data_IF_010388873066
#
_entry.id   IF_010388873066
#
_cell.length_a   1.000
_cell.length_b   1.000
_cell.length_c   1.000
_cell.angle_alpha   90.00
_cell.angle_beta   90.00
_cell.angle_gamma   90.00
#
_symmetry.space_group_name_H-M   'P 1'
#
loop_
_entity.id
_entity.type
_entity.pdbx_description
1 polymer ?
#
# COMPACT_ATOMS: atom_id res chain seq x y z
N UNK A 1 -19.40 -12.39 15.47
CA UNK A 1 -19.17 -12.41 16.88
C UNK A 1 -19.25 -10.10 16.85
N UNK A 2 -19.67 -9.39 17.82
CA UNK A 2 -20.24 -8.80 17.95
C UNK A 2 -18.97 -7.52 17.85
N UNK A 3 -18.59 -6.31 17.10
CA UNK A 3 -17.14 -5.85 16.94
C UNK A 3 -17.33 -5.40 18.26
N UNK A 4 -18.35 -5.22 19.28
CA UNK A 4 -18.29 -4.42 20.62
C UNK A 4 -17.64 -4.94 21.87
N UNK A 5 -17.35 -6.27 21.43
CA UNK A 5 -16.77 -7.45 22.56
C UNK A 5 -15.03 -7.78 22.47
N UNK A 6 -14.22 -7.12 20.97
CA UNK A 6 -13.35 -7.56 21.04
C UNK A 6 -12.16 -6.89 21.82
N UNK A 7 -11.21 -7.54 22.87
CA UNK A 7 -9.68 -6.69 23.45
C UNK A 7 -9.36 -5.94 22.39
N UNK A 8 -9.03 -4.75 22.69
CA UNK A 8 -8.25 -3.47 22.59
C UNK A 8 -6.87 -3.76 22.26
N UNK A 9 -6.26 -3.49 20.93
CA UNK A 9 -5.24 -3.93 20.54
C UNK A 9 -3.90 -2.42 20.47
N UNK A 10 -2.87 -2.66 21.62
CA UNK A 10 -1.95 -2.29 21.36
C UNK A 10 -1.39 -1.83 19.97
N UNK A 11 -1.68 -1.25 19.03
CA UNK A 11 -1.04 -1.28 17.46
C UNK A 11 0.71 -1.55 17.39
N UNK A 12 0.87 -0.37 18.02
CA UNK A 12 2.40 0.07 17.75
C UNK A 12 3.31 -1.08 18.37
N UNK A 13 2.80 -0.81 20.10
CA UNK A 13 3.48 -1.58 20.98
C UNK A 13 3.80 -2.94 20.09
N UNK A 14 2.61 -3.78 19.34
CA UNK A 14 2.34 -5.04 19.11
C UNK A 14 3.41 -5.52 17.89
N UNK A 15 3.46 -4.34 16.92
CA UNK A 15 3.77 -4.40 15.59
C UNK A 15 5.25 -4.83 16.04
N UNK A 16 5.99 -3.69 16.85
CA UNK A 16 7.70 -3.23 17.50
C UNK A 16 7.43 -5.20 17.89
N UNK A 17 7.21 -5.50 18.95
CA UNK A 17 7.26 -6.92 19.59
C UNK A 17 7.27 -8.05 18.39
N UNK A 18 6.40 -7.97 17.63
CA UNK A 18 6.54 -9.15 16.32
C UNK A 18 8.07 -8.42 15.70
N UNK A 19 7.88 -7.58 15.65
CA UNK A 19 9.43 -6.95 14.07
C UNK A 19 10.61 -7.54 15.45
N UNK A 20 10.55 -7.36 16.55
CA UNK A 20 11.97 -7.48 17.56
C UNK A 20 11.94 -9.01 17.62
N UNK A 21 10.76 -9.74 17.55
CA UNK A 21 10.33 -11.54 17.92
C UNK A 21 11.55 -12.37 16.42
N UNK A 22 10.65 -11.27 14.44
CA UNK A 22 11.60 -11.77 13.71
C UNK A 22 12.82 -11.60 13.66
N UNK A 23 13.03 -10.56 14.04
CA UNK A 23 14.66 -10.45 13.99
C UNK A 23 15.78 -10.63 14.40
N UNK A 24 15.31 -11.18 15.87
CA UNK A 24 15.85 -12.28 17.18
C UNK A 24 15.77 -13.20 16.62
N UNK A 25 14.76 -14.02 16.18
CA UNK A 25 15.02 -15.70 15.13
C UNK A 25 16.21 -15.95 14.15
N UNK A 26 16.41 -14.58 13.26
CA UNK A 26 17.52 -14.28 12.06
C UNK A 26 18.49 -14.34 13.01
N UNK A 27 18.95 -12.99 13.77
CA UNK A 27 20.27 -12.78 14.30
C UNK A 27 20.58 -13.77 15.14
N UNK A 28 19.78 -14.58 15.71
CA UNK A 28 20.37 -15.96 16.48
C UNK A 28 20.71 -17.17 15.67
N UNK A 29 20.77 -17.09 14.60
CA UNK A 29 20.46 -18.09 13.47
C UNK A 29 20.22 -19.42 14.34
N UNK A 30 18.98 -19.50 14.98
CA UNK A 30 18.55 -20.39 16.04
C UNK A 30 18.65 -22.30 15.03
N UNK A 31 18.85 -22.74 15.74
CA UNK A 31 19.01 -24.92 15.22
C UNK A 31 17.58 -24.96 15.06
N UNK A 32 17.15 -26.14 13.67
CA UNK A 32 16.50 -25.70 12.87
C UNK A 32 14.74 -26.25 14.14
N UNK A 33 15.28 -26.63 15.00
CA UNK A 33 13.96 -27.25 15.66
C UNK A 33 13.67 -25.73 16.44
N UNK A 34 14.61 -25.27 17.01
CA UNK A 34 14.22 -23.85 18.02
C UNK A 34 13.25 -23.53 17.03
N UNK A 35 13.83 -22.60 15.61
CA UNK A 35 13.60 -21.78 14.86
C UNK A 35 11.57 -22.45 14.24
N UNK A 36 11.74 -23.54 14.24
CA UNK A 36 10.23 -23.96 14.30
C UNK A 36 9.34 -23.46 15.40
N UNK A 37 10.11 -23.77 16.49
CA UNK A 37 9.13 -23.73 17.45
C UNK A 37 8.55 -22.12 18.27
N UNK A 38 9.48 -21.12 17.93
CA UNK A 38 9.68 -19.82 17.68
C UNK A 38 8.61 -19.21 16.59
N UNK A 39 9.00 -19.78 15.46
CA UNK A 39 8.04 -19.42 14.48
C UNK A 39 6.71 -19.70 14.44
N UNK A 40 6.20 -21.10 15.33
CA UNK A 40 5.17 -21.48 15.68
C UNK A 40 4.50 -20.88 17.28
N UNK A 41 5.00 -20.45 17.87
CA UNK A 41 5.20 -19.62 18.77
C UNK A 41 4.53 -18.01 18.22
N UNK A 42 5.35 -17.28 17.01
CA UNK A 42 4.76 -16.27 16.39
C UNK A 42 3.61 -16.28 15.59
N UNK A 43 3.34 -17.39 15.08
CA UNK A 43 1.87 -18.23 14.46
C UNK A 43 0.84 -17.48 15.02
N UNK A 44 1.33 -18.28 16.53
CA UNK A 44 -0.40 -18.89 17.54
C UNK A 44 -0.78 -16.90 18.33
N UNK A 45 0.74 -16.32 18.13
CA UNK A 45 0.48 -15.05 18.85
C UNK A 45 -0.29 -13.89 17.85
N UNK A 46 0.30 -13.88 16.52
CA UNK A 46 -0.12 -13.81 15.06
C UNK A 46 -1.87 -13.89 15.03
N UNK A 47 -2.46 -15.20 15.41
CA UNK A 47 -3.75 -15.65 15.20
C UNK A 47 -4.69 -14.94 16.44
N UNK A 48 -4.10 -14.99 17.47
CA UNK A 48 -4.39 -14.52 18.42
C UNK A 48 -4.86 -12.71 18.46
N UNK A 49 -3.67 -12.31 18.07
CA UNK A 49 -3.75 -11.00 17.37
C UNK A 49 -4.95 -10.66 16.77
N UNK A 50 -5.16 -11.47 15.70
CA UNK A 50 -6.89 -10.93 14.61
C UNK A 50 -7.62 -11.11 15.58
N UNK A 51 -7.78 -11.67 17.09
CA UNK A 51 -9.01 -11.47 17.66
C UNK A 51 -9.39 -10.19 18.56
N UNK A 52 -8.47 -9.48 18.56
CA UNK A 52 -8.54 -8.13 19.11
C UNK A 52 -8.93 -6.60 17.99
N UNK A 53 -9.17 -5.81 18.31
CA UNK A 53 -9.20 -4.66 17.60
C UNK A 53 -8.79 -3.99 17.81
N UNK A 54 -8.84 -2.05 17.18
CA UNK A 54 -7.84 -0.90 17.39
C UNK A 54 -9.11 -0.25 18.23
N UNK A 55 -10.89 -0.73 17.79
CA UNK A 55 -11.73 0.15 18.02
C UNK A 55 -12.11 0.86 16.85
N UNK A 56 -11.27 1.25 15.90
CA UNK A 56 -12.08 1.27 14.51
C UNK A 56 -11.60 0.77 13.62
N UNK A 57 -12.94 0.42 12.84
CA UNK A 57 -12.54 -0.41 11.20
C UNK A 57 -11.67 -0.20 10.35
N UNK A 58 -12.09 1.09 10.29
CA UNK A 58 -10.50 1.27 9.15
C UNK A 58 -9.14 1.08 9.92
N UNK A 59 -8.64 1.76 10.90
CA UNK A 59 -7.68 0.97 11.34
C UNK A 59 -7.88 -0.21 11.57
N UNK A 60 -8.69 -1.20 11.90
CA UNK A 60 -8.66 -2.92 12.02
C UNK A 60 -7.98 -3.30 10.43
N UNK A 61 -8.59 -2.93 9.27
CA UNK A 61 -8.49 -3.08 8.17
C UNK A 61 -6.98 -2.55 7.96
N UNK A 62 -6.29 -0.86 8.25
CA UNK A 62 -5.11 -1.17 8.18
C UNK A 62 -3.86 -2.16 9.01
N UNK A 63 -4.54 -2.13 10.52
CA UNK A 63 -3.54 -3.19 10.97
C UNK A 63 -3.85 -4.95 10.68
N UNK A 64 -4.75 -5.28 10.57
CA UNK A 64 -4.70 -6.35 9.29
C UNK A 64 -3.76 -6.49 8.40
N UNK A 65 -4.04 -5.63 7.45
CA UNK A 65 -2.98 -5.73 6.07
C UNK A 65 -1.53 -5.86 6.57
N UNK A 66 -1.53 -5.10 8.04
CA UNK A 66 -0.23 -4.88 8.24
C UNK A 66 0.48 -6.38 8.92
N UNK A 67 -0.44 -6.79 9.71
CA UNK A 67 0.41 -7.96 10.68
C UNK A 67 0.16 -9.00 9.58
N UNK A 68 -0.37 -9.28 8.46
CA UNK A 68 -0.06 -9.80 7.25
C UNK A 68 1.00 -10.18 6.76
N UNK A 69 0.98 -8.34 6.46
CA UNK A 69 2.52 -8.14 5.98
C UNK A 69 3.78 -8.44 6.40
N UNK A 70 3.80 -8.37 7.60
CA UNK A 70 4.70 -9.18 8.84
C UNK A 70 4.89 -10.53 8.95
N UNK A 71 3.72 -11.11 8.50
CA UNK A 71 3.81 -12.69 8.25
C UNK A 71 4.50 -13.20 7.21
N UNK A 72 4.07 -12.32 6.34
CA UNK A 72 5.36 -12.44 4.66
C UNK A 72 6.53 -12.11 5.28
N UNK A 73 6.70 -11.40 5.66
CA UNK A 73 8.47 -10.63 6.01
C UNK A 73 8.88 -11.98 6.91
N UNK A 74 8.32 -12.23 8.09
CA UNK A 74 8.51 -13.22 8.81
C UNK A 74 9.34 -14.85 8.12
N UNK A 75 8.04 -15.17 7.04
CA UNK A 75 7.62 -16.32 6.35
C UNK A 75 9.08 -16.03 5.09
N UNK A 76 9.53 -14.80 4.52
CA UNK A 76 10.34 -14.45 3.62
C UNK A 76 12.25 -14.43 4.82
N UNK A 77 12.12 -14.10 5.80
CA UNK A 77 13.79 -14.17 6.43
C UNK A 77 13.62 -15.73 7.48
N UNK A 78 12.81 -16.22 7.95
CA UNK A 78 13.06 -17.68 8.46
C UNK A 78 13.20 -18.35 7.79
N UNK A 79 12.31 -18.62 6.54
CA UNK A 79 12.43 -19.65 5.94
C UNK A 79 13.20 -19.90 4.05
N UNK A 80 12.93 -18.71 3.90
CA UNK A 80 12.78 -18.52 2.03
C UNK A 80 14.50 -18.07 1.93
N UNK A 81 14.92 -16.79 2.44
CA UNK A 81 16.41 -16.09 2.74
C UNK A 81 17.00 -16.55 3.63
N UNK A 82 18.39 -16.73 3.27
CA UNK A 82 19.61 -16.27 4.86
C UNK A 82 19.58 -14.96 4.41
N UNK A 83 19.08 -14.06 5.51
CA UNK A 83 19.24 -12.73 5.38
C UNK A 83 20.76 -12.59 5.62
N UNK A 84 21.56 -13.44 6.61
CA UNK A 84 22.95 -13.08 7.01
C UNK A 84 24.18 -13.39 6.09
N UNK A 85 23.90 -14.11 4.95
CA UNK A 85 24.52 -14.54 4.15
C UNK A 85 24.46 -13.96 2.72
N UNK A 86 22.84 -13.62 2.56
CA UNK A 86 22.70 -13.40 1.25
C UNK A 86 22.51 -11.63 0.83
N UNK A 87 21.87 -11.39 2.29
CA UNK A 87 21.89 -9.94 1.55
C UNK A 87 23.23 -8.81 1.85
N UNK A 88 23.33 -7.77 1.42
CA UNK A 88 24.31 -6.82 1.71
C UNK A 88 23.62 -5.38 1.70
N UNK A 89 24.22 -4.17 2.49
CA UNK A 89 24.16 -3.20 2.92
C UNK A 89 24.96 -2.07 1.81
N UNK A 90 24.93 -1.60 1.16
CA UNK A 90 25.98 -0.24 0.87
C UNK A 90 27.11 0.22 1.43
N UNK A 91 26.70 0.33 2.87
CA UNK A 91 27.40 0.54 3.95
C UNK A 91 27.82 -0.07 5.11
N UNK A 92 27.88 -1.69 4.81
CA UNK A 92 28.18 -2.67 5.50
C UNK A 92 29.97 -2.46 5.31
N UNK A 93 30.34 -2.52 6.57
CA UNK A 93 31.99 -2.33 6.60
C UNK A 93 32.20 -4.02 7.06
N UNK A 94 31.91 -4.78 7.60
CA UNK A 94 31.97 -6.12 8.19
C UNK A 94 30.63 -6.88 7.81
N UNK A 95 31.05 -7.95 7.61
CA UNK A 95 30.15 -9.33 7.55
C UNK A 95 29.11 -9.56 8.42
N UNK A 96 28.06 -9.35 8.49
CA UNK A 96 27.10 -9.63 9.44
C UNK A 96 27.07 -10.92 10.33
N UNK A 97 27.93 -11.80 10.09
CA UNK A 97 28.07 -12.75 11.42
C UNK A 97 29.30 -12.44 11.87
N UNK A 98 29.85 -11.47 11.85
CA UNK A 98 31.23 -10.83 12.68
C UNK A 98 30.44 -10.36 13.62
N UNK A 99 29.64 -9.18 13.25
CA UNK A 99 28.94 -8.57 14.34
C UNK A 99 28.15 -9.13 15.51
N UNK A 100 28.45 -8.42 16.51
CA UNK A 100 27.80 -8.51 17.77
C UNK A 100 26.30 -8.85 17.62
N UNK A 101 25.54 -9.57 18.68
CA UNK A 101 23.96 -9.86 18.65
C UNK A 101 23.25 -8.83 18.79
N UNK A 102 23.52 -7.71 19.37
CA UNK A 102 22.70 -6.18 19.03
C UNK A 102 22.89 -5.15 17.84
N UNK A 103 24.14 -5.53 17.29
CA UNK A 103 24.69 -4.97 15.80
C UNK A 103 23.74 -5.69 15.12
N UNK A 104 23.98 -7.23 14.95
CA UNK A 104 23.04 -7.72 14.20
C UNK A 104 21.43 -7.83 14.29
N UNK A 105 20.94 -7.32 15.67
CA UNK A 105 19.53 -7.58 16.02
C UNK A 105 19.34 -6.36 14.90
N UNK A 106 20.09 -5.36 15.58
CA UNK A 106 19.97 -3.83 14.72
C UNK A 106 19.60 -4.10 13.29
N UNK A 107 20.58 -4.73 12.42
CA UNK A 107 20.88 -4.93 11.38
C UNK A 107 19.59 -6.01 10.40
N UNK A 108 19.65 -7.04 10.89
CA UNK A 108 18.30 -7.46 10.53
C UNK A 108 16.52 -6.48 10.85
N UNK A 109 16.50 -6.00 11.52
CA UNK A 109 16.10 -4.76 12.21
C UNK A 109 15.16 -3.62 10.73
N UNK A 110 16.52 -3.06 9.89
CA UNK A 110 17.08 -2.44 8.74
C UNK A 110 16.30 -3.29 7.82
N UNK A 111 16.56 -4.02 7.52
CA UNK A 111 16.21 -5.37 6.44
C UNK A 111 14.32 -4.88 6.56
N UNK A 112 13.98 -5.17 7.93
CA UNK A 112 12.29 -5.54 7.94
C UNK A 112 11.38 -3.86 7.68
N UNK A 113 12.25 -2.92 8.24
CA UNK A 113 11.52 -1.50 8.06
C UNK A 113 11.81 -0.68 6.50
N UNK A 114 12.97 -1.74 5.64
CA UNK A 114 13.35 -0.80 4.51
C UNK A 114 12.57 -2.23 3.52
N UNK A 115 11.04 -1.59 3.34
CA UNK A 115 10.63 -2.34 2.35
C UNK A 115 10.96 -2.43 0.77
N UNK A 116 11.47 -1.26 0.50
CA UNK A 116 11.71 -0.98 -0.66
C UNK A 116 13.31 -1.85 -0.78
N UNK A 117 14.03 -2.12 -0.08
CA UNK A 117 15.42 -2.42 -0.03
C UNK A 117 16.43 -1.09 -0.46
N UNK A 118 15.86 -0.04 0.10
CA UNK A 118 16.92 1.23 -0.70
C UNK A 118 18.67 0.73 -0.10
N UNK A 119 19.67 0.89 -0.44
CA UNK A 119 20.89 0.43 -0.75
C UNK A 119 21.13 -0.53 -0.14
N UNK A 120 20.27 -1.76 -0.52
CA UNK A 120 20.43 -3.64 -0.13
C UNK A 120 20.41 -4.10 -1.86
N UNK A 121 21.72 -4.92 -1.53
CA UNK A 121 21.71 -6.12 -2.97
C UNK A 121 20.63 -6.31 -3.72
N UNK A 122 19.07 -6.36 -3.06
CA UNK A 122 17.74 -6.51 -3.31
C UNK A 122 17.03 -5.25 -3.46
N UNK A 123 17.56 -4.15 -3.60
CA UNK A 123 16.89 -2.80 -3.82
C UNK A 123 15.72 -3.33 -5.12
N UNK A 124 14.54 -2.65 -4.85
CA UNK A 124 13.83 -3.18 -6.01
C UNK A 124 13.59 -2.34 -7.06
N UNK A 125 13.64 -2.62 -8.29
CA UNK A 125 13.59 -1.40 -9.54
C UNK A 125 12.31 -0.56 -9.60
N UNK A 126 12.78 -0.11 -10.90
CA UNK A 126 12.02 1.33 -11.09
C UNK A 126 11.57 2.76 -9.76
N UNK A 127 12.67 2.99 -8.65
CA UNK A 127 12.40 3.30 -7.27
C UNK A 127 12.81 5.10 -8.86
N UNK A 128 12.18 5.72 -7.66
CA UNK A 128 12.58 7.00 -8.10
C UNK A 128 14.01 7.77 -7.60
N UNK A 129 14.94 8.55 -8.45
CA UNK A 129 16.22 9.06 -8.25
C UNK A 129 17.06 9.25 -7.06
N UNK A 130 18.22 9.43 -6.01
CA UNK A 130 18.32 9.73 -4.94
C UNK A 130 18.51 11.20 -5.05
N UNK A 131 17.76 11.85 -3.62
CA UNK A 131 17.99 13.25 -3.96
C UNK A 131 19.44 13.72 -3.56
N UNK A 132 20.08 14.47 -4.09
CA UNK A 132 21.38 14.90 -3.07
C UNK A 132 20.89 16.34 -3.53
N UNK A 133 20.46 16.82 -1.93
CA UNK A 133 20.17 18.24 -1.55
C UNK A 133 20.26 18.39 -0.37
N UNK A 134 20.50 19.24 0.01
CA UNK A 134 20.96 19.59 1.91
C UNK A 134 19.93 19.25 2.36
N UNK A 135 19.99 18.73 3.81
CA UNK A 135 19.54 18.56 4.65
C UNK A 135 17.91 19.00 4.54
N UNK A 136 18.10 20.27 5.15
CA UNK A 136 16.81 21.36 5.68
C UNK A 136 16.12 21.50 4.20
N UNK A 137 16.61 21.28 2.89
CA UNK A 137 15.76 21.55 2.05
C UNK A 137 14.81 20.39 1.45
N UNK A 138 15.40 18.97 2.07
CA UNK A 138 14.77 17.67 1.69
C UNK A 138 13.51 18.18 3.02
N UNK A 139 14.10 18.46 4.24
CA UNK A 139 12.50 19.01 5.07
C UNK A 139 11.59 19.32 4.88
N UNK A 140 12.21 20.35 4.23
CA UNK A 140 10.94 21.24 4.06
C UNK A 140 10.43 20.85 2.63
N UNK A 141 11.08 20.64 1.37
CA UNK A 141 9.94 19.52 0.42
C UNK A 141 9.38 18.81 0.80
N UNK A 142 10.05 17.70 1.72
CA UNK A 142 8.72 17.07 2.11
C UNK A 142 7.67 17.16 3.18
N UNK A 143 7.55 18.54 3.93
CA UNK A 143 6.78 18.58 4.50
C UNK A 143 5.81 19.74 3.45
N UNK A 144 6.39 19.96 2.35
CA UNK A 144 5.31 21.16 1.77
C UNK A 144 4.70 19.85 0.82
N UNK A 145 5.20 18.87 0.44
CA UNK A 145 4.94 17.78 -0.13
C UNK A 145 3.68 17.24 0.47
N UNK A 146 3.90 16.87 1.50
CA UNK A 146 2.85 16.08 2.90
C UNK A 146 1.54 17.23 2.92
N UNK A 147 2.04 18.62 2.97
CA UNK A 147 0.99 19.65 3.17
C UNK A 147 0.32 19.18 1.70
N UNK A 148 0.76 18.99 0.74
CA UNK A 148 -0.18 19.09 -0.97
C UNK A 148 -1.13 17.74 -0.58
N UNK A 149 -0.56 16.83 -0.08
CA UNK A 149 -1.34 15.71 -0.37
C UNK A 149 -2.36 15.66 0.77
N UNK A 150 -1.98 16.40 1.95
CA UNK A 150 -3.28 16.73 3.44
C UNK A 150 -4.19 17.53 2.84
N UNK A 151 -4.20 18.47 1.59
CA UNK A 151 -5.10 19.07 0.69
C UNK A 151 -5.83 18.77 -0.18
N UNK A 152 -5.28 17.47 -0.96
CA UNK A 152 -5.91 16.67 -2.01
C UNK A 152 -7.10 15.43 -0.68
N UNK A 153 -6.24 15.20 0.18
CA UNK A 153 -6.98 14.32 0.83
C UNK A 153 -9.06 15.06 1.98
N UNK A 154 -8.23 16.42 2.27
CA UNK A 154 -9.16 17.37 3.08
C UNK A 154 -10.26 18.01 1.84
N UNK A 155 -10.16 17.87 0.48
CA UNK A 155 -10.72 18.03 -0.13
C UNK A 155 -11.79 16.28 -0.85
N UNK A 156 -11.24 15.37 -0.86
CA UNK A 156 -11.84 14.21 -1.22
C UNK A 156 -13.10 14.00 0.24
N UNK A 157 -11.97 14.14 1.45
CA UNK A 157 -13.36 14.46 2.63
C UNK A 157 -14.47 15.17 2.68
N UNK A 158 -13.92 16.65 2.36
CA UNK A 158 -14.94 17.59 2.29
C UNK A 158 -16.06 17.52 1.26
N UNK A 159 -15.67 16.96 0.15
CA UNK A 159 -16.24 17.29 -1.06
C UNK A 159 -17.70 16.00 -1.77
N UNK A 160 -16.33 15.05 -1.78
CA UNK A 160 -16.46 13.98 -2.20
C UNK A 160 -17.55 12.61 -1.42
N UNK A 161 -16.80 12.85 -0.29
CA UNK A 161 -17.65 11.62 0.30
C UNK A 161 -19.06 11.78 1.20
N UNK A 162 -19.66 13.40 1.46
CA UNK A 162 -20.56 14.00 1.50
C UNK A 162 -21.37 14.04 0.94
N UNK A 163 -21.20 14.23 -0.05
CA UNK A 163 -21.84 14.57 -1.40
C UNK A 163 -22.38 13.26 -2.05
N UNK A 164 -21.88 12.46 -1.84
CA UNK A 164 -22.53 10.78 -2.70
C UNK A 164 -23.25 10.36 -1.78
N UNK A 165 -23.32 10.89 -0.18
CA UNK A 165 -24.41 9.78 1.07
C UNK A 165 -25.83 10.29 0.71
N UNK A 166 -25.84 11.51 -0.40
CA UNK A 166 -27.49 11.93 -0.41
C UNK A 166 -27.62 11.08 -1.90
N UNK A 167 -26.90 10.36 -2.62
CA UNK A 167 -27.75 9.64 -3.70
C UNK A 167 -27.11 8.10 -3.98
N UNK A 168 -28.36 6.85 -3.62
CA UNK A 168 -27.56 5.84 -3.61
C UNK A 168 -26.52 5.42 -5.22
N UNK A 169 -27.25 5.46 -6.50
CA UNK A 169 -26.80 5.22 -7.48
C UNK A 169 -25.82 6.14 -7.45
N UNK A 170 -25.37 7.08 -7.52
CA UNK A 170 -23.79 7.81 -7.98
C UNK A 170 -22.66 7.46 -6.47
N UNK A 171 -23.69 6.77 -5.43
CA UNK A 171 -22.57 6.76 -4.52
C UNK A 171 -21.78 5.46 -4.77
N UNK A 172 -22.29 4.49 -5.07
CA UNK A 172 -21.21 3.52 -5.81
C UNK A 172 -20.61 3.04 -6.93
N UNK A 173 -20.85 4.38 -7.45
CA UNK A 173 -20.02 4.82 -8.88
C UNK A 173 -18.21 5.45 -8.38
N UNK A 174 -18.77 6.49 -7.74
CA UNK A 174 -17.69 6.99 -7.03
C UNK A 174 -16.60 7.02 -5.46
N UNK A 175 -17.51 6.31 -4.73
CA UNK A 175 -17.04 5.97 -3.40
C UNK A 175 -15.71 4.98 -3.84
N UNK A 176 -15.66 4.40 -4.57
CA UNK A 176 -14.35 3.51 -4.51
C UNK A 176 -13.16 4.36 -4.92
N UNK A 177 -13.08 5.32 -5.89
CA UNK A 177 -11.87 6.42 -6.58
C UNK A 177 -11.85 6.93 -5.80
N UNK A 178 -12.93 7.53 -5.28
CA UNK A 178 -12.63 8.76 -3.68
C UNK A 178 -11.63 7.82 -2.47
N UNK A 179 -11.67 6.87 -1.91
CA UNK A 179 -11.53 6.12 -1.07
C UNK A 179 -10.11 5.54 -2.04
N UNK A 180 -9.71 5.44 -2.92
CA UNK A 180 -8.11 5.10 -3.47
C UNK A 180 -7.68 6.39 -3.08
N UNK A 181 -8.12 7.33 -3.94
CA UNK A 181 -7.75 8.60 -4.00
C UNK A 181 -6.97 9.00 -2.53
N UNK A 182 -7.98 8.96 -1.51
CA UNK A 182 -7.39 9.33 0.32
C UNK A 182 -6.41 8.05 0.51
N UNK A 183 -6.01 6.89 0.56
CA UNK A 183 -5.48 5.84 0.36
C UNK A 183 -3.93 6.06 -0.10
N UNK A 184 -4.21 7.11 -1.75
CA UNK A 184 -2.93 7.16 -1.63
C UNK A 184 -2.22 8.46 -1.25
N UNK A 185 -3.45 9.42 -1.16
CA UNK A 185 -2.83 10.73 -0.22
C UNK A 185 -2.24 10.46 1.17
N UNK A 186 -2.74 9.38 1.78
CA UNK A 186 -2.65 9.36 3.18
C UNK A 186 -1.03 8.34 2.91
N UNK A 187 -1.03 7.82 2.49
CA UNK A 187 -0.05 6.64 2.18
C UNK A 187 1.67 7.96 1.51
N UNK A 188 1.00 8.75 1.08
CA UNK A 188 2.23 9.48 0.86
C UNK A 188 2.36 11.17 1.39
N UNK A 189 1.02 11.12 2.01
CA UNK A 189 1.43 12.20 3.56
C UNK A 189 2.22 11.77 4.41
N UNK A 190 1.78 10.19 4.96
CA UNK A 190 2.63 9.71 6.14
C UNK A 190 3.73 9.71 5.66
N UNK A 191 4.23 8.98 4.66
CA UNK A 191 5.72 8.57 3.91
C UNK A 191 6.77 9.66 4.29
N UNK A 192 5.92 11.01 3.54
CA UNK A 192 6.84 12.09 3.49
C UNK A 192 7.04 12.90 4.67
N UNK A 193 5.99 12.84 5.77
CA UNK A 193 5.74 13.20 7.64
C UNK A 193 7.48 12.15 7.84
N UNK A 194 7.16 11.33 7.84
CA UNK A 194 8.12 10.29 8.31
C UNK A 194 9.64 10.45 7.98
N UNK A 195 9.44 10.80 6.24
CA UNK A 195 10.91 11.19 6.08
C UNK A 195 11.38 12.50 6.38
N UNK A 196 10.71 13.10 6.65
CA UNK A 196 10.89 14.67 7.33
C UNK A 196 11.30 14.67 8.71
N UNK A 197 10.75 13.74 9.44
CA UNK A 197 11.11 13.92 10.78
C UNK A 197 12.80 13.10 11.15
N UNK A 198 12.29 11.91 10.25
CA UNK A 198 13.79 11.19 10.16
C UNK A 198 14.83 11.84 9.99
N UNK A 199 14.93 12.76 8.63
CA UNK A 199 15.89 13.59 8.32
C UNK A 199 16.23 14.44 9.36
N UNK A 200 15.25 15.18 9.67
CA UNK A 200 15.16 16.31 10.47
C UNK A 200 15.92 15.59 12.16
N UNK A 201 16.17 14.77 12.00
CA UNK A 201 16.28 13.97 14.09
C UNK A 201 17.86 13.24 13.71
N UNK A 202 18.27 13.72 12.29
CA UNK A 202 19.11 12.85 11.53
C UNK A 202 20.00 11.51 12.00
N UNK A 203 18.71 10.68 11.88
CA UNK A 203 18.47 8.98 12.17
C UNK A 203 18.77 8.35 10.83
N UNK A 204 18.37 9.21 9.69
CA UNK A 204 18.69 8.97 8.05
C UNK A 204 19.06 10.25 7.62
N UNK A 205 20.31 9.72 6.67
CA UNK A 205 20.73 11.06 5.43
C UNK A 205 19.39 11.49 4.77
N UNK A 206 19.60 12.23 3.85
CA UNK A 206 18.65 13.05 3.30
C UNK A 206 18.53 12.27 1.49
N UNK A 207 19.17 11.46 1.48
CA UNK A 207 19.36 11.17 -0.34
C UNK A 207 18.64 9.21 -0.22
N UNK A 208 18.59 8.56 1.42
CA UNK A 208 18.52 6.87 1.17
C UNK A 208 16.48 7.46 1.02
N UNK A 209 16.14 8.35 1.44
CA UNK A 209 14.58 8.26 0.99
C UNK A 209 14.23 9.15 0.18
N UNK A 210 13.98 8.12 -0.81
CA UNK A 210 13.04 8.37 -2.52
C UNK A 210 11.67 9.23 -2.13
N UNK A 211 11.26 9.32 -3.24
CA UNK A 211 10.19 9.66 -3.09
C UNK A 211 9.20 8.31 -3.36
N UNK A 212 7.84 8.30 -2.48
CA UNK A 212 7.33 7.18 -2.61
C UNK A 212 6.59 6.62 -3.64
N UNK A 213 5.59 7.27 -4.64
CA UNK A 213 5.52 7.19 -6.24
C UNK A 213 6.64 7.94 -7.10
N UNK A 214 6.70 6.87 -8.04
CA UNK A 214 6.83 7.38 -9.17
C UNK A 214 6.84 8.39 -10.11
N UNK A 215 6.93 8.33 -11.30
CA UNK A 215 6.34 9.48 -12.30
C UNK A 215 5.25 8.87 -12.44
N UNK A 216 4.04 9.74 -12.51
CA UNK A 216 2.58 9.55 -13.08
C UNK A 216 2.53 10.09 -14.52
N UNK A 217 3.22 10.15 -15.13
CA UNK A 217 4.22 10.32 -16.54
C UNK A 217 4.07 8.74 -17.33
N UNK A 218 4.78 8.03 -16.34
CA UNK A 218 4.24 6.47 -16.76
C UNK A 218 3.30 5.92 -16.45
N UNK A 219 2.26 6.22 -15.89
CA UNK A 219 0.98 5.55 -15.08
C UNK A 219 0.15 5.68 -16.95
N UNK A 220 0.77 5.45 -18.34
CA UNK A 220 0.18 5.29 -19.46
C UNK A 220 -0.47 3.92 -19.62
N UNK A 221 -0.28 3.11 -18.73
CA UNK A 221 -0.84 1.58 -18.79
C UNK A 221 -1.08 0.98 -17.48
N UNK A 222 -1.77 -0.10 -17.07
CA UNK A 222 -2.34 -0.67 -15.42
C UNK A 222 -0.80 -0.96 -15.30
N UNK A 223 -0.19 -1.81 -16.02
CA UNK A 223 1.14 -2.49 -15.75
C UNK A 223 2.31 -1.36 -15.15
N UNK A 224 2.21 -0.06 -15.81
CA UNK A 224 2.78 0.94 -15.90
C UNK A 224 2.40 1.48 -14.13
N UNK A 225 1.29 1.94 -14.03
CA UNK A 225 0.66 2.38 -13.24
C UNK A 225 1.83 1.56 -11.59
N UNK A 226 1.28 0.15 -11.72
CA UNK A 226 1.59 -1.19 -10.17
C UNK A 226 3.08 -1.23 -10.42
N UNK A 227 3.46 -0.96 -11.64
CA UNK A 227 5.22 -1.56 -11.71
C UNK A 227 6.45 -0.27 -11.55
N UNK A 228 5.70 0.96 -12.10
CA UNK A 228 6.74 2.17 -11.90
C UNK A 228 6.25 3.39 -11.16
N UNK A 229 4.93 3.86 -11.33
CA UNK A 229 4.14 4.65 -10.33
C UNK A 229 4.22 4.61 -9.30
N UNK A 230 3.33 3.66 -8.95
CA UNK A 230 2.93 3.03 -7.61
C UNK A 230 3.76 2.92 -5.96
N UNK A 231 3.14 2.57 -4.98
CA UNK A 231 4.81 2.53 -3.82
C UNK A 231 5.86 1.56 -3.54
N UNK A 232 5.68 0.80 -4.49
CA UNK A 232 6.18 -0.45 -4.75
C UNK A 232 6.84 -1.26 -3.38
N UNK A 233 6.36 -0.53 -2.40
CA UNK A 233 6.94 -1.41 -0.83
C UNK A 233 6.31 -2.82 -0.65
N UNK A 234 5.35 -3.43 -1.36
CA UNK A 234 5.57 -5.02 -1.36
C UNK A 234 5.83 -5.67 -2.47
N UNK A 235 6.53 -5.01 -3.21
CA UNK A 235 7.58 -5.18 -4.52
C UNK A 235 7.97 -6.37 -4.31
N UNK A 236 9.01 -6.08 -3.29
CA UNK A 236 10.34 -7.09 -2.80
C UNK A 236 9.73 -8.32 -2.41
N UNK A 237 8.62 -8.62 -1.46
CA UNK A 237 7.62 -9.86 -0.86
C UNK A 237 6.56 -10.51 -2.50
N UNK A 238 6.39 -9.92 -3.33
CA UNK A 238 5.74 -10.64 -4.32
C UNK A 238 6.64 -10.79 -5.31
N UNK A 239 7.53 -10.14 -5.67
CA UNK A 239 8.55 -10.61 -6.83
C UNK A 239 9.60 -11.79 -6.14
N UNK A 240 9.80 -11.93 -5.09
CA UNK A 240 10.52 -12.94 -4.45
C UNK A 240 9.79 -14.18 -4.34
N UNK A 241 8.86 -14.38 -4.01
CA UNK A 241 7.40 -15.36 -4.29
C UNK A 241 7.69 -15.89 -5.78
N UNK A 242 6.89 -14.68 -6.45
CA UNK A 242 6.99 -14.97 -7.97
C UNK A 242 8.25 -15.56 -8.59
N UNK A 243 9.24 -14.80 -8.26
CA UNK A 243 9.98 -15.57 -8.67
C UNK A 243 11.02 -17.05 -8.42
N UNK A 244 10.45 -17.61 -7.19
CA UNK A 244 10.66 -18.78 -6.92
C UNK A 244 9.85 -19.69 -7.40
N UNK A 245 8.15 -19.63 -7.20
CA UNK A 245 7.59 -20.38 -7.59
C UNK A 245 8.10 -20.29 -9.18
N UNK A 246 8.04 -19.37 -9.86
CA UNK A 246 8.33 -20.06 -11.44
C UNK A 246 9.68 -20.94 -11.40
N UNK A 247 10.77 -20.74 -10.80
CA UNK A 247 11.54 -21.64 -10.75
C UNK A 247 11.25 -22.79 -9.88
N UNK A 248 10.57 -23.19 -9.67
CA UNK A 248 10.01 -24.66 -8.60
C UNK A 248 8.98 -25.20 -9.95
N UNK A 249 8.22 -24.55 -10.43
CA UNK A 249 7.63 -25.24 -11.42
C UNK A 249 8.48 -25.19 -12.95
N UNK A 250 9.72 -24.87 -12.97
CA UNK A 250 11.02 -24.81 -13.71
C UNK A 250 10.61 -23.88 -14.98
N UNK A 251 9.91 -23.17 -15.07
CA UNK A 251 9.86 -21.59 -16.52
C UNK A 251 10.97 -21.22 -16.10
N UNK A 252 11.11 -21.13 -17.73
CA UNK A 252 12.36 -20.22 -17.97
C UNK A 252 12.38 -18.63 -18.25
N UNK A 253 13.38 -18.13 -16.79
CA UNK A 253 13.89 -16.93 -16.94
C UNK A 253 13.83 -15.78 -17.94
N UNK A 254 12.88 -14.80 -17.98
CA UNK A 254 12.43 -13.97 -19.30
C UNK A 254 11.66 -14.36 -20.09
N UNK A 255 10.95 -15.71 -19.92
CA UNK A 255 10.21 -16.12 -20.89
C UNK A 255 8.31 -15.31 -20.67
N UNK A 256 7.95 -15.76 -21.60
CA UNK A 256 6.18 -15.07 -21.32
C UNK A 256 5.74 -15.40 -19.87
N UNK A 257 5.78 -16.96 -20.13
CA UNK A 257 5.16 -17.70 -19.20
C UNK A 257 5.44 -17.39 -17.55
N UNK A 258 6.97 -17.23 -17.54
CA UNK A 258 7.59 -16.76 -16.32
C UNK A 258 7.13 -15.39 -15.86
N UNK A 259 7.18 -14.40 -17.12
CA UNK A 259 6.71 -12.91 -16.82
C UNK A 259 5.37 -13.21 -15.77
N UNK A 260 4.25 -13.77 -16.66
CA UNK A 260 3.04 -14.01 -16.41
C UNK A 260 2.66 -14.51 -15.19
N UNK A 261 3.29 -15.66 -14.60
CA UNK A 261 3.45 -16.30 -13.34
C UNK A 261 3.97 -15.51 -12.34
N UNK A 262 4.71 -14.39 -12.27
CA UNK A 262 5.29 -13.83 -12.10
C UNK A 262 4.64 -12.66 -11.22
N UNK A 263 3.37 -12.31 -12.66
CA UNK A 263 2.43 -11.14 -12.18
C UNK A 263 1.41 -11.56 -11.58
N UNK A 264 0.71 -13.00 -11.63
CA UNK A 264 -0.49 -12.87 -11.06
C UNK A 264 -0.11 -13.52 -9.59
N UNK A 265 0.96 -14.26 -9.55
CA UNK A 265 1.56 -14.73 -8.00
C UNK A 265 1.44 -13.12 -7.11
N UNK A 266 2.16 -12.22 -7.78
CA UNK A 266 2.51 -10.85 -7.21
C UNK A 266 0.87 -10.11 -6.91
N UNK A 267 -0.23 -10.58 -7.57
CA UNK A 267 -1.38 -9.63 -7.48
C UNK A 267 -2.07 -10.90 -6.32
N UNK A 268 -1.65 -12.04 -6.47
CA UNK A 268 -2.55 -13.24 -5.41
C UNK A 268 -1.77 -12.67 -4.01
N UNK A 269 -0.44 -12.37 -4.05
CA UNK A 269 0.33 -12.00 -2.33
C UNK A 269 -0.23 -10.82 -1.54
N UNK A 270 -0.44 -9.62 -2.96
CA UNK A 270 -1.13 -8.63 -2.25
C UNK A 270 -2.47 -8.54 -1.92
N UNK A 271 -3.34 -9.16 -3.04
CA UNK A 271 -4.86 -9.52 -2.60
C UNK A 271 -4.64 -10.21 -1.16
N UNK A 272 -3.55 -11.39 -0.97
CA UNK A 272 -3.27 -12.31 0.61
C UNK A 272 -3.38 -11.23 1.68
N UNK A 273 -2.22 -9.77 1.40
CA UNK A 273 -1.91 -9.15 2.58
C UNK A 273 -3.38 -7.86 2.73
N UNK A 274 -4.55 -7.84 2.33
CA UNK A 274 -5.17 -7.15 2.16
C UNK A 274 -6.51 -7.98 2.76
N UNK A 275 -6.51 -9.03 2.40
CA UNK A 275 -7.16 -10.00 3.26
C UNK A 275 -7.02 -10.51 4.51
N UNK A 276 -5.81 -10.01 4.71
CA UNK A 276 -5.48 -9.57 6.68
C UNK A 276 -6.35 -8.96 7.24
N UNK A 277 -6.81 -7.56 6.47
CA UNK A 277 -7.41 -6.28 6.92
C UNK A 277 -8.87 -7.01 6.54
N UNK A 278 -8.87 -7.31 5.78
CA UNK A 278 -10.91 -8.03 5.69
C UNK A 278 -11.03 -8.91 6.93
N UNK A 279 -10.10 -9.52 7.39
CA UNK A 279 -10.25 -11.16 8.68
C UNK A 279 -10.29 -10.16 9.66
N UNK A 280 -9.56 -9.13 10.05
CA UNK A 280 -9.62 -8.10 11.05
C UNK A 280 -10.26 -7.39 11.64
N UNK A 281 -11.28 -6.36 10.09
CA UNK A 281 -12.59 -6.09 10.24
C UNK A 281 -13.46 -7.33 10.77
N UNK A 282 -13.10 -8.01 10.22
CA UNK A 282 -14.76 -9.25 10.29
C UNK A 282 -14.36 -9.98 9.97
N UNK A 283 -13.73 -11.67 10.54
CA UNK A 283 -13.77 -12.61 10.23
C UNK A 283 -14.73 -13.24 8.82
N UNK A 284 -15.82 -13.16 8.79
CA UNK A 284 -16.70 -13.20 7.89
C UNK A 284 -16.38 -12.42 6.29
N UNK A 285 -15.68 -11.37 6.57
CA UNK A 285 -15.64 -10.76 5.58
C UNK A 285 -14.37 -10.85 4.89
N UNK A 286 -13.71 -11.81 5.12
CA UNK A 286 -12.16 -12.18 4.52
C UNK A 286 -12.25 -12.93 3.34
N UNK A 287 -11.36 -11.95 2.26
CA UNK A 287 -11.41 -12.80 1.11
C UNK A 287 -12.14 -11.38 -0.12
N UNK A 288 -12.92 -10.63 0.52
CA UNK A 288 -13.71 -9.68 0.09
C UNK A 288 -13.01 -8.64 -0.47
N UNK A 289 -11.81 -8.20 -0.16
CA UNK A 289 -11.00 -7.39 -0.85
C UNK A 289 -9.88 -8.21 -1.94
N UNK A 290 -9.77 -9.20 -2.43
CA UNK A 290 -9.06 -10.19 -2.88
C UNK A 290 -9.25 -10.14 -4.62
N UNK A 291 -10.58 -9.73 -4.98
CA UNK A 291 -10.90 -9.81 -6.62
C UNK A 291 -10.43 -8.62 -6.77
N UNK A 292 -10.27 -7.40 -6.21
CA UNK A 292 -9.67 -6.58 -6.50
C UNK A 292 -8.26 -6.63 -7.08
N UNK A 293 -7.27 -7.01 -6.28
CA UNK A 293 -5.95 -7.55 -6.46
C UNK A 293 -5.78 -8.12 -7.44
N UNK A 294 -6.23 -9.35 -7.83
CA UNK A 294 -6.37 -10.33 -8.41
C UNK A 294 -6.75 -9.75 -10.18
N UNK A 295 -8.05 -9.12 -10.35
CA UNK A 295 -8.61 -8.24 -11.59
C UNK A 295 -7.40 -7.39 -11.76
N UNK A 296 -6.29 -7.01 -11.25
CA UNK A 296 -5.39 -6.42 -11.91
C UNK A 296 -4.10 -7.17 -12.83
N UNK A 297 -3.90 -8.01 -12.40
CA UNK A 297 -3.50 -9.16 -13.34
C UNK A 297 -4.05 -9.45 -14.59
N UNK A 298 -5.31 -9.58 -14.88
CA UNK A 298 -6.34 -9.98 -15.72
C UNK A 298 -6.04 -8.72 -16.35
N UNK A 299 -6.04 -7.50 -16.25
CA UNK A 299 -6.48 -6.27 -16.72
C UNK A 299 -4.94 -5.81 -17.31
N UNK A 300 -3.82 -6.54 -16.92
CA UNK A 300 -2.68 -6.16 -17.43
C UNK A 300 -2.56 -7.61 -18.51
N UNK A 301 -2.83 -8.55 -18.68
CA UNK A 301 -2.82 -9.52 -19.37
C UNK A 301 -3.80 -9.06 -20.87
N UNK A 302 -5.08 -8.63 -20.55
CA UNK A 302 -6.20 -7.71 -21.49
C UNK A 302 -5.10 -7.18 -21.94
N UNK A 303 -4.64 -6.02 -21.35
CA UNK A 303 -3.96 -4.88 -21.93
C UNK A 303 -2.95 -5.28 -22.95
N UNK A 304 -2.03 -6.00 -22.16
CA UNK A 304 -0.52 -6.81 -23.78
C UNK A 304 -1.14 -7.45 -24.39
N UNK A 305 -2.42 -7.87 -24.33
CA UNK A 305 -3.12 -8.37 -25.60
C UNK A 305 -3.62 -7.81 -26.79
N UNK A 306 -4.03 -6.19 -26.04
CA UNK A 306 -4.82 -5.59 -26.79
C UNK A 306 -3.57 -4.95 -27.70
N UNK A 307 -2.67 -4.08 -26.53
CA UNK A 307 -1.15 -3.85 -27.62
C UNK A 307 -0.70 -5.04 -28.13
N UNK A 308 -0.46 -5.73 -28.25
CA UNK A 308 0.05 -7.08 -29.63
C UNK A 308 -0.92 -7.06 -30.15
N UNK A 309 -2.20 -6.85 -30.38
CA UNK A 309 -2.87 -6.70 -31.66
C UNK A 309 -3.22 -5.74 -32.18
N UNK A 310 -2.92 -4.22 -31.73
CA UNK A 310 -2.57 -3.30 -32.00
C UNK A 310 -1.27 -2.93 -33.30
N UNK A 311 -0.34 -3.49 -32.10
CA UNK A 311 1.19 -3.52 -32.98
C UNK A 311 1.13 -4.61 -34.16
N UNK A 312 -0.15 -5.83 -34.33
CA UNK A 312 0.33 -6.41 -34.99
C UNK A 312 -0.40 -6.67 -36.58
N UNK A 313 -1.42 -5.10 -36.22
CA UNK A 313 -2.40 -4.52 -36.88
C UNK A 313 -2.01 -3.75 -38.08
N UNK A 314 -0.64 -3.31 -37.77
CA UNK A 314 -0.21 -1.82 -38.97
C UNK A 314 -0.57 -1.03 -38.64
N UNK A 315 -1.98 -0.73 -37.93
CA UNK A 315 -2.04 0.49 -37.49
C UNK A 315 -0.91 1.33 -36.76
N UNK A 316 -0.49 2.58 -37.41
CA UNK A 316 0.30 3.73 -37.08
C UNK A 316 -0.35 4.69 -36.03
N UNK A 317 -0.22 4.22 -34.63
CA UNK A 317 -1.15 5.74 -34.04
C UNK A 317 -0.29 6.42 -33.60
N UNK A 318 -0.11 7.59 -33.39
CA UNK A 318 0.87 8.74 -33.55
C UNK A 318 1.03 8.53 -31.47
N UNK A 319 2.30 9.02 -31.18
CA UNK A 319 3.00 8.86 -30.06
C UNK A 319 1.86 9.42 -28.71
N UNK A 320 1.24 10.82 -29.30
CA UNK A 320 0.37 11.62 -28.24
C UNK A 320 -1.01 10.93 -28.16
N UNK A 321 -1.30 10.27 -29.01
CA UNK A 321 -2.78 9.47 -29.17
C UNK A 321 -2.70 8.18 -28.56
N UNK A 322 -1.85 7.79 -28.69
CA UNK A 322 -1.04 6.35 -28.08
C UNK A 322 -1.05 6.66 -26.07
N UNK A 323 -0.57 7.73 -25.52
CA UNK A 323 0.09 8.40 -24.74
C UNK A 323 -1.40 8.53 -23.96
N UNK A 324 -2.55 9.63 -24.93
CA UNK A 324 -3.47 9.56 -24.11
C UNK A 324 -4.72 8.59 -23.99
N UNK A 325 -4.85 8.03 -24.89
CA UNK A 325 -5.20 6.31 -24.79
C UNK A 325 -5.10 5.72 -24.06
N UNK A 326 -4.25 6.18 -23.46
CA UNK A 326 -3.31 4.75 -22.19
C UNK A 326 -3.62 5.22 -20.98
N UNK A 327 -3.57 7.00 -20.84
CA UNK A 327 -4.29 7.27 -19.35
C UNK A 327 -5.49 7.16 -19.56
N UNK A 328 -6.88 7.33 -20.48
CA UNK A 328 -7.87 7.08 -20.16
C UNK A 328 -8.19 5.87 -19.93
N UNK A 329 -7.74 4.65 -20.75
CA UNK A 329 -7.28 3.55 -20.19
C UNK A 329 -6.97 3.42 -18.45
N UNK A 330 -6.45 3.83 -18.21
CA UNK A 330 -5.42 3.41 -16.68
C UNK A 330 -6.36 4.37 -15.69
N UNK A 331 -7.27 5.35 -16.00
CA UNK A 331 -8.31 6.06 -15.24
C UNK A 331 -9.55 5.11 -15.35
N UNK A 332 -10.14 4.97 -16.36
CA UNK A 332 -11.40 3.92 -16.27
C UNK A 332 -11.23 2.88 -15.70
N UNK A 333 -10.23 2.19 -15.90
CA UNK A 333 -9.81 0.56 -15.37
C UNK A 333 -10.00 1.01 -13.61
N UNK A 334 -9.34 1.86 -13.11
CA UNK A 334 -9.01 2.56 -11.54
C UNK A 334 -10.64 2.84 -11.12
N UNK A 335 -11.68 3.40 -11.67
CA UNK A 335 -12.26 4.15 -11.97
C UNK A 335 -13.56 2.99 -11.63
N UNK A 336 -13.15 1.87 -12.75
CA UNK A 336 -14.43 0.28 -12.30
C UNK A 336 -13.81 -0.47 -11.71
N UNK A 337 -12.60 -0.43 -11.86
CA UNK A 337 -12.17 -1.50 -10.27
C UNK A 337 -11.96 -0.94 -9.06
N UNK A 338 -11.60 -0.04 -8.49
CA UNK A 338 -11.76 0.71 -6.74
C UNK A 338 -12.59 0.36 -6.09
N UNK A 339 -13.85 -0.27 -6.63
CA UNK A 339 -15.21 0.02 -6.08
C UNK A 339 -14.92 -1.58 -5.02
N UNK A 340 -14.70 -2.55 -6.14
CA UNK A 340 -14.47 -3.79 -5.42
C UNK A 340 -12.86 -3.95 -4.55
N UNK A 341 -12.03 -2.99 -4.35
CA UNK A 341 -11.55 -2.53 -2.93
C UNK A 341 -12.16 -2.00 -1.33
N UNK A 342 -12.70 -1.56 -1.84
CA UNK A 342 -13.45 -1.23 -0.53
C UNK A 342 -14.69 -2.19 -0.18
N UNK A 343 -14.89 -2.88 -0.88
CA UNK A 343 -16.46 -4.06 -1.05
C UNK A 343 -16.02 -4.47 0.49
N UNK A 344 -15.08 -4.71 1.30
CA UNK A 344 -15.36 -5.05 2.81
C UNK A 344 -15.46 -4.03 3.47
N UNK A 345 -15.36 -2.85 3.50
CA UNK A 345 -15.94 -1.70 4.29
C UNK A 345 -17.55 -1.53 3.93
N UNK A 346 -18.21 -1.90 3.09
CA UNK A 346 -19.79 -1.94 2.14
C UNK A 346 -19.88 -2.52 2.78
N UNK A 347 -19.67 -4.21 2.72
CA UNK A 347 -20.54 -5.21 3.39
C UNK A 347 -20.26 -5.41 4.52
N UNK A 348 -19.98 -4.88 5.77
CA UNK A 348 -19.87 -4.00 7.12
C UNK A 348 -20.60 -3.03 7.35
N UNK A 349 -21.09 -2.61 6.32
CA UNK A 349 -21.81 -1.25 6.60
C UNK A 349 -21.07 0.03 7.33
N UNK A 350 -19.81 0.33 6.81
CA UNK A 350 -19.31 1.52 7.12
C UNK A 350 -19.82 2.24 5.76
N UNK A 351 -20.58 3.49 6.25
CA UNK A 351 -20.81 4.81 5.99
C UNK A 351 -20.21 5.69 5.98
N UNK A 352 -19.63 6.01 7.14
CA UNK A 352 -18.75 7.22 7.67
C UNK A 352 -17.44 6.58 7.48
N UNK A 353 -16.24 7.41 6.65
CA UNK A 353 -15.50 7.38 6.44
C UNK A 353 -14.93 8.14 7.94
N UNK A 354 -13.48 7.84 8.21
CA UNK A 354 -12.40 8.49 9.45
C UNK A 354 -12.56 9.66 8.85
N UNK A 355 -12.80 10.83 9.27
CA UNK A 355 -12.88 12.44 8.82
C UNK A 355 -11.20 12.93 9.43
N UNK A 356 -10.28 13.63 8.53
CA UNK A 356 -9.43 14.06 9.04
C UNK A 356 -9.61 15.35 10.23
N UNK A 357 -8.73 14.81 11.43
CA UNK A 357 -9.31 15.45 12.82
C UNK A 357 -9.31 17.12 12.94
N UNK A 358 -8.92 17.77 11.25
CA UNK A 358 -8.45 18.69 11.58
C UNK A 358 -8.82 18.96 9.59
N UNK A 359 -10.29 19.58 9.31
CA UNK A 359 -10.37 20.28 7.90
C UNK A 359 -9.85 21.83 8.24
N UNK A 360 -9.16 21.79 6.70
CA UNK A 360 -8.72 23.22 6.83
C UNK A 360 -9.79 24.07 5.65
N UNK A 361 -10.24 23.35 4.59
CA UNK A 361 -11.28 23.30 3.70
C UNK A 361 -12.51 24.06 4.53
N UNK A 362 -13.58 23.22 5.66
CA UNK A 362 -14.37 22.99 5.92
C UNK A 362 -14.16 24.43 7.04
N UNK A 363 -12.75 24.53 7.67
CA UNK A 363 -12.20 26.12 8.56
C UNK A 363 -12.51 27.08 7.72
N UNK A 364 -12.08 26.68 6.23
CA UNK A 364 -12.26 28.34 5.26
C UNK A 364 -13.47 28.58 4.58
N UNK A 365 -14.41 27.62 4.96
CA UNK A 365 -15.63 27.20 4.64
C UNK A 365 -16.47 28.06 5.48
N UNK A 366 -16.12 27.86 7.07
CA UNK A 366 -17.02 28.58 7.67
C UNK A 366 -16.52 30.26 8.04
N UNK A 367 -15.23 30.31 7.80
CA UNK A 367 -14.67 31.69 8.12
C UNK A 367 -15.47 32.62 7.20
N UNK A 368 -16.10 32.40 6.03
CA UNK A 368 -16.91 34.06 5.33
C UNK A 368 -18.85 33.19 4.71
N UNK A 369 -19.30 34.01 4.91
CA UNK A 369 -20.85 34.00 5.08
C UNK A 369 -21.12 33.59 3.28
N UNK A 370 -20.24 33.70 2.08
CA UNK A 370 -20.24 33.77 0.49
C UNK A 370 -19.93 32.07 0.48
N UNK A 371 -18.85 31.58 0.97
CA UNK A 371 -18.33 30.45 1.15
C UNK A 371 -19.84 29.65 1.88
N UNK A 372 -20.13 29.68 3.07
CA UNK A 372 -21.07 29.10 3.71
C UNK A 372 -22.44 28.78 2.88
N UNK A 373 -22.84 30.12 1.99
CA UNK A 373 -24.22 29.86 1.02
C UNK A 373 -23.54 29.36 -0.22
N UNK A 374 -22.50 29.30 -0.68
CA UNK A 374 -22.25 28.32 -1.87
C UNK A 374 -21.60 26.89 -1.16
N UNK A 375 -21.09 26.58 -0.33
CA UNK A 375 -21.24 25.14 0.14
C UNK A 375 -22.39 24.48 0.68
N UNK A 376 -23.65 25.58 1.14
CA UNK A 376 -24.92 25.05 1.72
C UNK A 376 -25.68 24.62 0.25
N UNK A 377 -25.43 25.47 -0.90
CA UNK A 377 -26.07 25.06 -2.20
C UNK A 377 -25.71 23.59 -2.87
N UNK A 378 -24.05 23.66 -2.53
CA UNK A 378 -23.78 22.49 -3.51
C UNK A 378 -24.04 20.80 -2.15
N UNK A 379 -23.97 20.96 -0.86
CA UNK A 379 -24.45 20.40 -0.16
C UNK A 379 -26.08 20.07 0.55
N UNK A 380 -26.67 20.66 -0.37
CA UNK A 380 -28.31 20.66 -0.29
C UNK A 380 -29.01 19.40 -0.90
N UNK A 381 -29.44 18.71 -0.47
CA UNK A 381 -30.28 17.39 -1.09
C UNK A 381 -31.06 18.07 -2.45
N UNK A 382 -30.66 17.58 -3.66
CA UNK A 382 -31.64 17.01 -4.82
C UNK A 382 -32.06 16.89 -4.69
N UNK A 383 -33.26 17.42 -3.58
CA UNK A 383 -35.07 17.13 -4.09
C UNK A 383 -35.39 17.51 -5.38
N UNK A 384 -36.19 16.39 -6.35
CA UNK A 384 -36.42 17.18 -7.41
C UNK A 384 -37.87 18.04 -6.58
N UNK A 385 -38.28 19.09 -6.88
CA UNK A 385 -39.56 19.58 -6.28
C UNK A 385 -40.24 19.48 -7.17
N UNK A 386 -40.68 18.28 -7.62
CA UNK A 386 -42.16 18.03 -8.40
C UNK A 386 -42.19 16.19 -8.16
N UNK A 387 -42.53 16.46 -6.79
CA UNK A 387 -43.54 15.45 -6.45
C UNK A 387 -45.08 16.35 -5.39
N UNK A 388 -45.79 16.95 -6.30
CA UNK A 388 -46.33 17.53 -5.30
C UNK A 388 -48.18 17.08 -5.42
N UNK A 389 -48.12 16.36 -4.04
CA UNK A 389 -49.68 15.62 -4.43
C UNK A 389 -50.10 14.43 -4.82
#
# INVERSE_FOLDING_TARGET
>A
MDSNRRPVLPFLPTVLLLNLLIASIVALRLKWQIRIAAFVAYMSTLAFIYSCTTGDMQWDYTAGSTLMQQFLIALSLVWLTDPLLEFRHECDSAHPLTLSFAQRLYWVQCIIYNHRGVGWNYQVANLPPRLNVPRWRIVYQRCLSAFRWYLVLDAIETFILPSFMQNYSIRQHFFGPAQFGSLIATVAMNYDLLSALSVASGIHEAHVWHEIYGSWSDAKTVRGFWGRTYHQTLRRHTATLGKRISRLIRLQPGSRASSYTQLYIGFTVSGLVHCGGDLMVQPSAFGSSFSFYIAQAVAISLEDAVIALARSSGICYSHRMSRFLGYIWVFTWLWISTPWAVMCLEKVGIIETHRMPFSLITALIQCTSRARAVFSRISAPMIPENVAY
#
